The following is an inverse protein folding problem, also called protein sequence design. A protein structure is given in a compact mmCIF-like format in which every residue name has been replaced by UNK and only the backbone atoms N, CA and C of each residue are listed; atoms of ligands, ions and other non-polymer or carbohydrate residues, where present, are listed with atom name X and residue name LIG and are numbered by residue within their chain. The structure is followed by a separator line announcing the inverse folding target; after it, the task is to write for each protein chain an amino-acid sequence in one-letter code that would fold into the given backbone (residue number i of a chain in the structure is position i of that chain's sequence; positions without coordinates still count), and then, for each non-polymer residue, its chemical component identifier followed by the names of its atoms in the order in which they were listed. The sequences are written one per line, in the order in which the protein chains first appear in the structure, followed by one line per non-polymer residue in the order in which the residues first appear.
data_IF_405919647144
#
_entry.id   IF_405919647144
#
_cell.length_a   1.000
_cell.length_b   1.000
_cell.length_c   1.000
_cell.angle_alpha   90.00
_cell.angle_beta   90.00
_cell.angle_gamma   90.00
#
_symmetry.space_group_name_H-M   'P 1'
#
loop_
_entity.id
_entity.type
_entity.pdbx_description
1 polymer ?
#
# COMPACT_ATOMS: atom_id res chain seq x y z
N UNK A 1 -0.36 -5.60 -18.30
CA UNK A 1 -0.83 -4.59 -16.95
C UNK A 1 -0.50 -5.14 -15.94
N UNK A 2 0.24 -3.74 -15.56
CA UNK A 2 1.17 -4.30 -13.81
C UNK A 2 0.25 -4.73 -12.92
N UNK A 3 0.37 -5.92 -11.95
CA UNK A 3 -0.80 -6.49 -11.34
C UNK A 3 -0.74 -5.95 -9.59
N UNK A 4 -1.65 -5.59 -9.80
CA UNK A 4 -2.85 -4.05 -8.73
C UNK A 4 -1.82 -5.00 -7.12
N UNK A 5 -0.77 -5.54 -7.30
CA UNK A 5 -0.22 -5.76 -5.63
C UNK A 5 1.18 -5.22 -5.64
N UNK A 6 2.07 -4.67 -6.59
CA UNK A 6 3.66 -3.83 -7.06
C UNK A 6 2.93 -2.44 -6.43
N UNK A 7 1.54 -2.41 -7.30
CA UNK A 7 0.85 -1.50 -6.92
C UNK A 7 0.99 -1.14 -5.28
N UNK A 8 0.33 -2.25 -4.53
CA UNK A 8 -0.23 -1.93 -3.26
C UNK A 8 1.19 -1.81 -2.48
N UNK A 9 2.20 -2.04 -2.65
CA UNK A 9 3.34 -1.89 -1.43
C UNK A 9 3.99 -0.65 -2.14
N UNK A 10 3.55 -0.04 -3.51
CA UNK A 10 4.02 1.22 -3.31
C UNK A 10 3.07 2.14 -3.24
N UNK A 11 2.03 1.63 -2.95
CA UNK A 11 0.21 2.18 -2.29
C UNK A 11 0.09 2.26 -0.96
N UNK A 12 1.35 1.32 0.04
CA UNK A 12 1.14 2.05 1.16
C UNK A 12 2.39 2.93 1.25
N UNK A 13 2.67 3.35 -0.25
CA UNK A 13 3.16 4.34 -0.49
C UNK A 13 2.59 5.49 -2.19
N UNK A 14 0.84 5.24 -2.21
CA UNK A 14 0.02 6.27 -3.28
C UNK A 14 -0.88 4.94 -3.89
N UNK A 15 -1.98 4.56 -2.98
CA UNK A 15 -3.20 3.43 -3.45
C UNK A 15 -4.11 4.08 -4.95
N UNK A 16 -4.13 3.36 -5.42
CA UNK A 16 -5.30 2.90 -6.66
C UNK A 16 -4.57 2.27 -7.63
N UNK A 17 -5.18 0.86 -8.63
CA UNK A 17 -6.22 1.11 -9.97
C UNK A 17 -7.26 0.39 -10.02
N UNK A 18 -8.60 1.19 -10.74
CA UNK A 18 -8.96 1.40 -11.49
C UNK A 18 -10.30 -0.18 -11.65
N UNK A 19 -11.70 0.45 -11.72
CA UNK A 19 -12.32 0.05 -13.07
C UNK A 19 -13.52 0.82 -13.23
N UNK A 20 -13.30 1.17 -14.46
CA UNK A 20 -14.98 2.35 -15.39
C UNK A 20 -15.95 1.09 -15.26
N UNK A 21 -16.87 1.57 -15.27
CA UNK A 21 -18.62 1.58 -15.45
C UNK A 21 -19.52 2.65 -16.11
N UNK A 22 -19.30 3.32 -17.46
CA UNK A 22 -20.51 4.44 -17.63
C UNK A 22 -21.96 3.72 -16.95
N UNK A 23 -22.66 5.12 -16.87
CA UNK A 23 -24.20 4.78 -16.48
C UNK A 23 -24.55 6.89 -15.96
N UNK A 24 -25.20 6.85 -16.96
CA UNK A 24 -25.88 8.41 -16.00
C UNK A 24 -27.03 7.89 -15.60
N UNK A 25 -27.21 9.30 -14.41
CA UNK A 25 -27.91 9.72 -13.17
C UNK A 25 -28.89 8.65 -13.32
N UNK A 26 -29.10 8.61 -11.93
CA UNK A 26 -30.73 8.37 -11.12
C UNK A 26 -30.70 9.00 -9.79
N UNK A 27 -30.86 9.88 -9.29
CA UNK A 27 -30.64 11.28 -8.42
C UNK A 27 -31.28 10.26 -7.17
N UNK A 28 -30.32 10.24 -5.87
CA UNK A 28 -30.61 10.46 -4.84
C UNK A 28 -29.69 10.92 -3.91
N UNK A 29 -30.63 12.17 -3.45
CA UNK A 29 -29.98 13.18 -2.71
C UNK A 29 -30.07 12.93 -0.85
N UNK A 30 -29.46 11.77 -0.69
CA UNK A 30 -29.01 11.63 1.19
C UNK A 30 -28.21 12.63 1.48
N UNK A 31 -28.58 13.37 1.76
CA UNK A 31 -28.07 14.45 3.06
C UNK A 31 -28.16 13.39 4.45
N UNK A 32 -27.59 12.01 4.52
CA UNK A 32 -26.98 11.49 5.15
C UNK A 32 -25.70 11.79 6.39
N UNK A 33 -25.44 11.94 6.87
CA UNK A 33 -24.00 12.77 7.38
C UNK A 33 -23.26 12.06 6.68
N UNK A 34 -21.81 12.38 6.17
CA UNK A 34 -21.05 11.97 5.24
C UNK A 34 -20.15 11.40 6.25
N UNK A 35 -20.21 9.94 6.18
CA UNK A 35 -19.11 9.66 7.70
C UNK A 35 -17.59 9.86 6.79
N UNK A 36 -17.41 10.74 8.00
CA UNK A 36 -16.14 10.81 7.62
C UNK A 36 -14.65 10.32 7.29
N UNK A 37 -14.76 8.98 7.18
CA UNK A 37 -14.07 8.44 6.60
C UNK A 37 -14.49 8.27 5.54
N UNK A 38 -16.05 8.13 4.61
CA UNK A 38 -16.33 7.95 3.56
C UNK A 38 -15.66 8.90 2.62
N UNK A 39 -16.05 10.23 2.89
CA UNK A 39 -15.02 11.39 2.82
C UNK A 39 -14.18 11.49 2.54
N UNK A 40 -13.29 11.13 3.37
CA UNK A 40 -11.65 11.47 3.31
C UNK A 40 -11.11 10.02 2.12
N UNK A 41 -11.91 9.14 2.53
CA UNK A 41 -11.38 8.21 1.09
C UNK A 41 -11.73 8.31 -0.39
N UNK A 42 -12.96 9.32 -0.26
CA UNK A 42 -12.91 9.89 -1.59
C UNK A 42 -11.99 11.18 -1.95
N UNK A 43 -11.65 11.62 -1.13
CA UNK A 43 -10.68 12.71 -1.15
C UNK A 43 -9.61 11.88 -1.88
N UNK A 44 -8.47 11.02 -0.84
CA UNK A 44 -7.62 10.40 -1.12
C UNK A 44 -7.03 9.44 -2.75
N UNK A 45 -9.15 8.60 -2.79
CA UNK A 45 -8.79 8.13 -4.50
C UNK A 45 -8.78 9.17 -5.27
N UNK A 46 -9.38 10.33 -4.90
CA UNK A 46 -9.90 10.93 -6.42
C UNK A 46 -8.07 11.91 -6.56
N UNK A 47 -7.00 12.24 -5.27
CA UNK A 47 -5.91 12.85 -5.31
C UNK A 47 -5.02 11.39 -6.31
N UNK A 48 -5.10 10.22 -5.79
CA UNK A 48 -4.92 8.91 -6.56
C UNK A 48 -5.03 9.39 -7.94
N UNK A 49 -6.17 9.36 -8.76
CA UNK A 49 -6.62 9.26 -9.54
C UNK A 49 -6.11 10.02 -10.47
N UNK A 50 -5.70 11.53 -9.69
CA UNK A 50 -4.94 12.68 -10.54
C UNK A 50 -3.76 12.53 -10.97
N UNK A 51 -3.08 11.79 -10.09
CA UNK A 51 -1.58 11.03 -10.08
C UNK A 51 -1.47 10.28 -11.11
N UNK A 52 -2.40 9.49 -11.23
CA UNK A 52 -2.29 8.13 -12.28
C UNK A 52 -2.82 8.79 -13.64
N UNK A 53 -3.54 9.58 -14.03
CA UNK A 53 -3.52 10.57 -14.88
C UNK A 53 -2.70 11.19 -15.70
N UNK A 54 -1.78 11.72 -14.57
CA UNK A 54 -0.07 12.87 -15.01
C UNK A 54 0.34 11.65 -15.27
N UNK A 55 0.81 10.60 -15.13
CA UNK A 55 1.63 9.27 -15.28
C UNK A 55 1.47 9.36 -16.56
N UNK A 56 0.18 9.71 -17.56
CA UNK A 56 -0.23 8.99 -18.70
C UNK A 56 0.18 10.19 -20.07
N UNK A 57 0.50 11.42 -19.01
CA UNK A 57 1.02 12.75 -19.90
C UNK A 57 2.78 13.00 -19.90
N UNK A 58 3.30 13.66 -20.92
CA UNK A 58 4.79 13.65 -21.10
C UNK A 58 5.17 14.97 -19.87
N UNK A 59 6.59 14.75 -19.53
CA UNK A 59 7.01 14.80 -18.62
C UNK A 59 7.22 16.55 -18.43
N UNK A 60 6.84 17.07 -19.87
CA UNK A 60 6.84 18.70 -19.47
C UNK A 60 6.08 19.54 -18.86
N UNK A 61 4.95 18.88 -17.90
CA UNK A 61 4.27 19.96 -17.21
C UNK A 61 5.02 19.94 -15.68
N UNK A 62 4.29 20.95 -15.39
CA UNK A 62 5.03 22.00 -14.22
C UNK A 62 5.21 20.81 -12.76
N UNK A 63 5.95 20.86 -12.38
CA UNK A 63 6.25 19.54 -11.23
C UNK A 63 4.96 20.11 -9.89
N UNK A 64 3.67 19.15 -9.72
CA UNK A 64 3.07 18.97 -8.98
C UNK A 64 3.05 18.68 -7.44
N UNK A 65 2.54 18.53 -6.70
CA UNK A 65 2.60 18.62 -5.31
C UNK A 65 1.04 18.22 -5.17
N UNK A 66 1.22 16.61 -4.53
CA UNK A 66 -0.12 16.26 -4.25
C UNK A 66 0.01 15.61 -2.62
N UNK A 67 -0.61 16.12 -1.35
CA UNK A 67 -0.29 15.92 -0.45
C UNK A 67 -1.73 15.36 0.43
N UNK A 68 -0.93 14.06 1.05
CA UNK A 68 -2.18 13.11 1.73
C UNK A 68 -2.22 13.25 3.45
N UNK A 69 -3.19 13.25 4.18
CA UNK A 69 -3.57 12.54 5.53
C UNK A 69 -3.13 11.25 5.61
N UNK A 70 -2.71 11.03 7.07
CA UNK A 70 -2.75 9.62 7.51
C UNK A 70 -4.25 9.40 7.60
N UNK A 71 -5.29 10.10 7.78
CA UNK A 71 -6.60 9.81 8.13
C UNK A 71 -7.10 9.67 6.46
N UNK A 72 -6.81 9.98 5.59
CA UNK A 72 -6.87 10.58 3.81
C UNK A 72 -7.04 8.75 3.44
N UNK A 73 -5.25 8.62 3.70
CA UNK A 73 -4.46 7.07 3.27
C UNK A 73 -5.63 5.57 4.25
N UNK A 74 -5.74 5.96 5.62
CA UNK A 74 -6.36 5.13 6.18
C UNK A 74 -7.86 4.65 5.72
N UNK A 75 -8.52 5.73 5.68
CA UNK A 75 -9.64 6.06 5.04
C UNK A 75 -9.87 4.98 3.70
N UNK A 76 -9.12 5.35 2.76
CA UNK A 76 -8.93 4.89 1.51
C UNK A 76 -8.70 3.07 1.45
N UNK A 77 -8.00 2.92 2.37
CA UNK A 77 -7.82 1.35 2.61
C UNK A 77 -8.99 0.77 3.35
N UNK A 78 -9.47 1.29 3.96
CA UNK A 78 -11.01 0.45 4.68
C UNK A 78 -12.12 0.69 3.63
N UNK A 79 -12.15 1.87 2.89
CA UNK A 79 -13.65 1.79 1.73
C UNK A 79 -12.73 0.71 0.58
N UNK A 80 -11.73 0.66 -0.04
CA UNK A 80 -11.64 0.31 -1.08
C UNK A 80 -10.32 -1.10 -0.40
N UNK A 81 -10.87 -2.27 -0.38
CA UNK A 81 -9.74 -3.19 0.15
C UNK A 81 -9.48 -4.00 -1.20
N UNK A 82 -8.37 -3.11 -2.22
CA UNK A 82 -7.46 -4.53 -3.16
C UNK A 82 -6.64 -4.82 -2.56
N UNK A 83 -7.15 -5.67 -1.30
CA UNK A 83 -5.80 -6.00 -0.15
C UNK A 83 -5.76 -7.40 -0.79
N UNK A 84 -4.26 -7.95 -0.25
CA UNK A 84 -4.25 -9.10 -0.95
C UNK A 84 -4.78 -10.24 0.38
N UNK A 85 -5.35 -11.32 -0.70
CA UNK A 85 -6.31 -12.52 0.16
C UNK A 85 -5.61 -13.21 1.64
N UNK A 86 -6.65 -12.42 2.72
CA UNK A 86 -6.17 -12.69 4.10
C UNK A 86 -5.38 -11.79 4.90
N UNK A 87 -5.06 -10.47 4.25
CA UNK A 87 -5.18 -8.89 4.89
C UNK A 87 -6.10 -8.63 5.01
N UNK A 88 -6.59 -8.01 6.28
CA UNK A 88 -7.58 -7.10 7.07
C UNK A 88 -7.65 -5.84 7.87
N UNK A 89 -8.33 -5.19 7.74
CA UNK A 89 -7.94 -3.47 8.60
C UNK A 89 -6.88 -3.01 8.81
N UNK A 90 -5.99 -2.81 7.18
CA UNK A 90 -4.41 -1.81 7.50
C UNK A 90 -4.82 -1.47 8.19
N UNK A 91 -3.84 -0.76 8.72
CA UNK A 91 -3.53 0.56 9.16
C UNK A 91 -2.39 1.69 8.66
N UNK A 92 -1.91 2.78 8.71
CA UNK A 92 -0.74 3.72 8.14
C UNK A 92 -0.62 4.81 9.30
N UNK A 93 0.66 4.50 9.72
CA UNK A 93 1.02 5.95 10.68
C UNK A 93 3.11 6.35 10.26
N UNK A 94 2.59 7.58 10.18
CA UNK A 94 3.96 8.45 9.56
C UNK A 94 4.51 8.60 10.65
N UNK A 95 5.73 8.81 11.09
CA UNK A 95 6.35 9.19 12.06
C UNK A 95 7.39 10.44 11.81
N UNK A 96 8.43 10.55 12.38
CA UNK A 96 9.39 11.36 11.85
C UNK A 96 10.45 10.84 11.13
N UNK A 97 10.88 11.16 10.33
CA UNK A 97 12.39 10.96 9.31
C UNK A 97 11.90 10.10 8.47
N UNK A 98 11.27 9.74 7.92
CA UNK A 98 10.38 9.36 7.19
C UNK A 98 10.37 7.84 7.69
N UNK A 99 10.27 7.50 9.14
CA UNK A 99 9.85 6.02 9.70
C UNK A 99 8.48 5.74 9.15
N UNK A 100 7.81 5.15 8.46
CA UNK A 100 6.40 4.53 8.66
C UNK A 100 6.41 3.46 9.30
N UNK A 101 5.17 3.24 10.27
CA UNK A 101 4.85 2.28 11.32
C UNK A 101 3.15 1.43 10.22
N UNK A 102 3.38 0.59 9.95
CA UNK A 102 1.82 -0.46 9.18
C UNK A 102 1.67 -1.08 10.28
N UNK A 103 0.33 -1.19 10.64
CA UNK A 103 -0.40 -2.65 11.20
C UNK A 103 -1.56 -3.33 10.30
N UNK A 104 -1.61 -4.82 10.10
CA UNK A 104 -2.67 -5.48 9.36
C UNK A 104 -2.87 -6.99 10.27
N UNK A 105 -4.37 -6.92 9.97
CA UNK A 105 -5.07 -8.68 10.65
C UNK A 105 -4.34 -9.62 9.40
N UNK A 106 -3.77 -10.19 9.22
CA UNK A 106 -3.96 -11.61 8.54
C UNK A 106 -4.57 -12.90 9.01
N UNK A 107 -5.38 -13.17 8.49
CA UNK A 107 -5.97 -14.79 8.30
C UNK A 107 -5.23 -15.41 7.81
N UNK A 108 -4.24 -16.27 8.38
CA UNK A 108 -3.35 -17.37 8.08
C UNK A 108 -4.24 -18.55 7.45
N UNK A 109 -4.97 -18.73 7.65
CA UNK A 109 -6.31 -19.99 7.33
C UNK A 109 -6.63 -19.50 5.64
N UNK A 110 -7.30 -19.01 5.64
CA UNK A 110 -6.67 -18.34 3.91
C UNK A 110 -5.67 -18.36 3.42
N UNK A 111 -4.70 -18.01 3.54
CA UNK A 111 -2.99 -17.40 3.50
C UNK A 111 -2.58 -19.16 2.72
N UNK A 112 -2.82 -19.81 3.80
CA UNK A 112 -3.01 -21.50 3.45
C UNK A 112 -3.48 -22.03 2.39
N UNK A 113 -5.10 -21.79 2.74
CA UNK A 113 -5.72 -22.63 1.42
C UNK A 113 -5.27 -22.00 -0.19
N UNK A 114 -4.71 -20.73 -0.28
CA UNK A 114 -4.33 -20.33 -1.34
C UNK A 114 -3.24 -20.89 -1.98
N UNK A 115 -2.73 -21.53 -1.49
CA UNK A 115 -1.32 -22.28 -2.40
C UNK A 115 -0.88 -23.78 -1.69
N UNK A 116 -0.57 -24.67 -2.49
CA UNK A 116 0.14 -26.04 -1.91
C UNK A 116 1.78 -26.11 -1.80
N UNK A 117 1.79 -25.98 -0.26
CA UNK A 117 3.40 -25.53 0.35
C UNK A 117 3.74 -27.50 0.17
N UNK A 118 5.19 -27.31 0.86
CA UNK A 118 5.65 -28.39 1.49
C UNK A 118 6.04 -28.44 2.49
N UNK A 119 5.90 -29.91 2.82
CA UNK A 119 5.96 -30.23 4.25
C UNK A 119 6.86 -29.69 5.12
N UNK A 120 8.00 -29.08 5.07
CA UNK A 120 8.89 -28.53 5.65
C UNK A 120 8.83 -27.08 6.51
N UNK A 121 7.15 -26.15 5.77
CA UNK A 121 6.88 -24.90 6.18
C UNK A 121 7.01 -24.49 8.02
N UNK A 122 7.56 -23.86 8.61
CA UNK A 122 7.67 -23.18 9.83
C UNK A 122 6.09 -22.95 10.39
N UNK A 123 5.86 -22.01 9.35
CA UNK A 123 4.10 -21.71 9.04
C UNK A 123 3.17 -22.16 8.67
N UNK A 124 3.30 -23.96 8.29
CA UNK A 124 2.22 -24.43 8.37
C UNK A 124 1.29 -24.67 9.76
N UNK A 125 2.00 -24.58 10.88
CA UNK A 125 1.76 -24.81 12.27
C UNK A 125 0.66 -23.74 12.69
N UNK A 126 0.91 -22.28 12.03
CA UNK A 126 0.39 -20.98 12.33
C UNK A 126 -0.93 -21.12 11.93
N UNK A 127 -2.43 -20.95 12.55
CA UNK A 127 -3.27 -21.10 12.15
C UNK A 127 -4.27 -19.41 12.80
N UNK A 128 -4.97 -19.06 12.20
CA UNK A 128 -6.10 -18.19 12.83
C UNK A 128 -5.48 -16.65 12.09
N UNK A 129 -6.28 -16.09 12.59
CA UNK A 129 -6.18 -14.54 12.63
C UNK A 129 -4.82 -13.54 13.65
N UNK A 130 -3.81 -13.21 13.24
CA UNK A 130 -2.60 -12.50 13.79
C UNK A 130 -2.24 -11.30 13.01
N UNK A 131 -1.74 -10.14 14.08
CA UNK A 131 -1.93 -8.65 13.76
C UNK A 131 -0.15 -9.02 13.31
N UNK A 132 0.00 -8.38 12.22
CA UNK A 132 1.17 -8.14 12.20
C UNK A 132 1.75 -6.70 12.34
N UNK A 133 2.54 -6.28 12.35
CA UNK A 133 3.36 -5.07 13.03
C UNK A 133 4.26 -4.75 12.02
N UNK A 134 4.90 -3.84 11.22
CA UNK A 134 6.25 -3.66 10.65
C UNK A 134 6.27 -2.15 10.88
N UNK A 135 7.80 -1.83 10.99
CA UNK A 135 8.31 -0.66 11.06
C UNK A 135 9.58 -0.30 10.32
N UNK A 136 9.87 0.45 9.47
CA UNK A 136 10.36 0.91 8.71
C UNK A 136 11.00 2.48 8.14
N UNK A 137 11.99 2.70 7.40
CA UNK A 137 12.14 3.91 6.89
C UNK A 137 11.78 4.35 5.52
N UNK A 138 10.66 4.74 5.08
CA UNK A 138 10.84 4.80 3.60
C UNK A 138 11.44 6.85 3.02
N UNK A 139 12.25 6.13 1.82
CA UNK A 139 12.70 7.45 1.40
C UNK A 139 12.36 7.07 -0.42
N UNK A 140 11.88 8.30 -0.59
CA UNK A 140 11.73 8.38 -2.35
C UNK A 140 12.24 9.61 -3.11
N UNK A 141 13.40 9.35 -3.56
CA UNK A 141 13.56 10.74 -4.56
C UNK A 141 14.66 10.11 -6.07
N UNK A 142 14.49 11.26 -6.94
CA UNK A 142 15.10 10.62 -7.95
C UNK A 142 14.40 9.80 -8.79
N UNK A 143 13.33 9.72 -8.86
CA UNK A 143 12.69 8.37 -9.52
C UNK A 143 12.52 6.87 -8.52
N UNK A 144 12.77 6.94 -7.34
CA UNK A 144 13.24 5.45 -6.91
C UNK A 144 13.07 6.13 -5.37
N UNK A 145 12.39 4.82 -5.00
CA UNK A 145 11.95 4.62 -3.61
C UNK A 145 13.20 3.46 -2.96
N UNK A 146 13.20 3.62 -1.81
CA UNK A 146 13.72 2.31 -1.00
C UNK A 146 12.95 2.48 0.32
N UNK A 147 12.80 1.34 0.75
CA UNK A 147 12.01 1.08 2.03
C UNK A 147 12.86 0.24 3.11
N UNK A 148 13.71 1.20 4.06
CA UNK A 148 14.47 0.18 4.74
C UNK A 148 13.59 -0.65 6.20
N UNK A 149 14.07 -1.76 6.58
CA UNK A 149 13.31 -2.27 7.27
C UNK A 149 14.21 -2.57 8.93
N UNK A 150 13.38 -1.89 9.45
CA UNK A 150 14.04 -1.58 11.06
C UNK A 150 12.78 -2.85 12.27
N UNK A 151 12.26 -3.44 11.59
CA UNK A 151 11.87 -4.57 12.66
C UNK A 151 9.93 -5.12 12.20
N UNK A 152 9.79 -5.91 12.63
CA UNK A 152 8.60 -6.29 12.57
C UNK A 152 8.02 -7.55 13.20
N UNK A 153 6.81 -7.31 13.82
CA UNK A 153 6.58 -8.32 15.15
C UNK A 153 4.81 -9.00 14.15
N UNK A 154 4.71 -10.66 14.90
CA UNK A 154 3.48 -11.27 14.42
C UNK A 154 2.98 -11.63 15.34
N UNK A 155 1.43 -11.85 15.66
CA UNK A 155 0.97 -11.86 17.39
C UNK A 155 2.06 -11.72 18.46
N UNK A 156 2.70 -10.50 18.15
CA UNK A 156 3.30 -10.25 18.93
C UNK A 156 5.40 -10.63 18.93
N UNK A 157 5.30 -11.57 18.58
CA UNK A 157 6.30 -11.92 18.52
C UNK A 157 8.01 -11.53 17.56
N UNK A 158 8.61 -11.17 18.05
CA UNK A 158 9.70 -10.52 16.82
C UNK A 158 9.64 -11.65 15.14
N UNK A 159 9.23 -11.02 13.95
CA UNK A 159 10.18 -11.81 13.23
C UNK A 159 11.27 -11.33 12.04
N UNK A 160 11.74 -12.19 11.85
CA UNK A 160 13.13 -12.18 11.00
C UNK A 160 12.96 -11.60 10.00
N UNK A 161 13.57 -10.75 9.57
CA UNK A 161 13.53 -9.93 7.86
C UNK A 161 13.27 -10.82 7.15
N UNK A 162 13.93 -12.02 6.86
CA UNK A 162 13.74 -13.24 5.93
C UNK A 162 12.57 -13.60 5.94
N UNK A 163 11.75 -14.03 7.14
CA UNK A 163 10.25 -14.14 6.34
C UNK A 163 9.71 -13.07 6.04
N UNK A 164 9.89 -11.91 6.80
CA UNK A 164 9.09 -10.51 5.35
C UNK A 164 9.28 -10.28 4.39
N UNK A 165 10.67 -10.74 4.19
CA UNK A 165 11.39 -10.54 2.61
C UNK A 165 10.54 -11.86 2.05
N UNK A 166 10.92 -12.58 1.93
CA UNK A 166 9.74 -13.92 1.62
C UNK A 166 8.21 -13.78 1.45
N UNK A 167 7.37 -12.92 2.37
CA UNK A 167 6.08 -12.63 1.98
C UNK A 167 5.83 -11.37 1.21
N UNK A 168 6.92 -10.30 1.19
CA UNK A 168 6.80 -9.13 0.29
C UNK A 168 7.09 -9.51 -0.87
N UNK A 169 8.12 -10.69 -1.75
CA UNK A 169 8.48 -10.92 -2.67
C UNK A 169 7.53 -11.56 -3.40
N UNK A 170 6.71 -12.84 -2.45
CA UNK A 170 5.35 -13.61 -3.01
C UNK A 170 4.44 -12.54 -3.19
N UNK A 171 4.28 -11.24 -2.54
CA UNK A 171 2.91 -10.63 -2.83
C UNK A 171 2.98 -9.83 -3.95
N UNK A 172 4.11 -9.67 -3.56
CA UNK A 172 4.93 -8.12 -5.11
C UNK A 172 5.47 -8.98 -6.65
N UNK A 173 5.08 -10.49 -6.49
CA UNK A 173 5.95 -10.92 -8.02
C UNK A 173 4.76 -10.92 -8.60
N UNK A 174 5.63 -9.57 -9.87
CA UNK A 174 4.72 -10.14 -11.39
C UNK A 174 5.29 -10.50 -12.63
N UNK A 175 4.86 -10.30 -13.66
CA UNK A 175 5.92 -10.76 -14.91
C UNK A 175 7.37 -9.53 -14.80
N UNK A 176 6.51 -8.11 -14.60
CA UNK A 176 7.66 -7.38 -14.39
C UNK A 176 8.38 -7.03 -12.95
N UNK A 177 8.17 -7.90 -12.05
CA UNK A 177 9.19 -7.99 -11.23
C UNK A 177 9.10 -8.85 -10.43
N UNK A 178 9.80 -10.10 -11.41
CA UNK A 178 9.89 -11.60 -11.07
C UNK A 178 10.19 -11.59 -10.17
N UNK A 179 11.03 -11.30 -9.65
CA UNK A 179 11.67 -11.46 -8.08
C UNK A 179 10.90 -10.89 -6.99
N UNK A 180 9.71 -9.84 -7.11
CA UNK A 180 8.83 -8.86 -6.47
C UNK A 180 9.83 -7.76 -5.83
N UNK A 181 9.62 -7.25 -4.86
CA UNK A 181 10.24 -5.99 -4.16
C UNK A 181 10.62 -6.73 -3.45
N UNK A 182 11.99 -6.35 -2.81
CA UNK A 182 13.01 -6.58 -1.76
C UNK A 182 13.35 -5.28 -1.07
N UNK A 183 13.07 -5.46 -0.01
CA UNK A 183 13.65 -4.90 1.38
C UNK A 183 14.98 -4.10 1.20
N UNK A 184 15.09 -3.22 1.72
CA UNK A 184 17.16 -2.18 1.66
C UNK A 184 17.21 -2.18 0.56
N UNK A 185 16.54 -2.26 -0.96
CA UNK A 185 16.89 -2.15 -2.40
C UNK A 185 16.28 -1.14 -2.75
N UNK A 186 16.59 -0.67 -3.53
CA UNK A 186 15.95 0.71 -4.30
C UNK A 186 15.08 0.18 -5.70
N UNK A 187 14.08 0.92 -5.47
CA UNK A 187 12.67 0.79 -6.93
C UNK A 187 12.23 1.57 -7.75
N UNK A 188 11.72 1.36 -8.80
CA UNK A 188 11.67 2.34 -9.84
C UNK A 188 10.29 3.02 -9.18
N UNK A 189 9.73 3.93 -8.32
CA UNK A 189 8.70 5.13 -8.39
C UNK A 189 7.55 5.15 -9.34
N UNK A 190 6.59 4.77 -9.12
CA UNK A 190 5.73 4.47 -10.51
C UNK A 190 5.30 5.51 -10.80
N UNK A 191 4.10 5.50 -11.86
CA UNK A 191 3.53 6.86 -12.11
C UNK A 191 4.39 8.31 -13.04
N UNK A 192 5.33 8.17 -12.75
CA UNK A 192 6.43 9.76 -12.84
C UNK A 192 7.05 9.95 -11.56
N UNK A 193 6.11 9.24 -10.05
CA UNK A 193 6.80 10.26 -9.57
C UNK A 193 8.20 10.29 -9.11
N UNK A 194 8.61 11.71 -8.66
CA UNK A 194 10.19 12.05 -8.53
C UNK A 194 10.48 12.18 -7.29
N UNK A 195 9.81 12.35 -6.12
CA UNK A 195 10.14 12.02 -5.03
C UNK A 195 8.89 11.63 -4.09
N UNK A 196 8.73 11.50 -2.69
CA UNK A 196 8.32 11.57 -1.88
C UNK A 196 8.50 11.51 -0.56
N UNK A 197 7.72 12.48 0.25
CA UNK A 197 8.21 13.33 1.13
C UNK A 197 7.08 12.48 2.36
N UNK A 198 8.06 12.10 3.56
CA UNK A 198 7.06 11.61 4.34
C UNK A 198 7.76 12.33 5.94
N UNK A 199 6.83 13.25 6.16
CA UNK A 199 6.53 13.76 7.45
C UNK A 199 5.22 13.37 8.14
N UNK A 200 5.87 13.21 9.45
CA UNK A 200 4.89 12.73 10.67
C UNK A 200 3.35 13.47 10.41
N UNK A 201 2.06 12.14 10.21
CA UNK A 201 0.94 12.83 9.81
C UNK A 201 0.67 13.01 8.21
N UNK A 202 1.43 12.54 7.94
CA UNK A 202 1.61 13.64 5.81
C UNK A 202 2.68 12.70 5.44
N UNK A 203 2.23 12.58 3.73
CA UNK A 203 2.67 12.20 2.76
C UNK A 203 2.73 12.91 1.60
N UNK A 204 3.40 13.65 0.91
CA UNK A 204 3.84 14.67 -0.03
C UNK A 204 4.37 13.85 -1.06
N UNK A 205 3.33 13.94 -2.47
CA UNK A 205 3.92 13.07 -3.95
C UNK A 205 4.20 13.77 -4.81
N UNK A 206 5.21 14.19 -5.47
CA UNK A 206 6.43 15.32 -6.35
C UNK A 206 6.39 14.73 -7.61
N UNK A 207 5.31 14.99 -8.56
CA UNK A 207 5.42 14.49 -10.00
C UNK A 207 5.95 15.58 -10.51
#
# INVERSE_FOLDING_TARGET
MPSRLVMLVAIVALAVPSLFASGAPLGFTSTLAQDPARAAAERASKKMQAIMTRAAVPAATPVVKTTFTEEELNAYMRVQPDLPTGLTQPTLQFLDDGRVQSRALVNLDIVRLSEKRGWLDPLAYVTGILEVHLIGVFRGANGQGVFTFESARVGGAPVAKAVLQELLAFYTKTPETPKGILLDTPFDLPAGIREVDLRRGMATVIQ
#
